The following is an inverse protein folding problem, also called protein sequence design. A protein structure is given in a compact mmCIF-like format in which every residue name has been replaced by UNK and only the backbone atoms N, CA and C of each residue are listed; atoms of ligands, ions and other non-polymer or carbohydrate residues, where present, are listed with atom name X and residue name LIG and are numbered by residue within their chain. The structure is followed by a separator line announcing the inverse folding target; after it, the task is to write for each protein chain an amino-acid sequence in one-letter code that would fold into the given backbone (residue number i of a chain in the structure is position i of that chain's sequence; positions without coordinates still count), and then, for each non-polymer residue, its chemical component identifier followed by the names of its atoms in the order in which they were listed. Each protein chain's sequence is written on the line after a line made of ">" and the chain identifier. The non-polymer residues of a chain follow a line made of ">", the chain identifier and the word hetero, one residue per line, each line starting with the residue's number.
data_IF_695295693827
#
_entry.id   IF_695295693827
#
_cell.length_a   1.000
_cell.length_b   1.000
_cell.length_c   1.000
_cell.angle_alpha   90.00
_cell.angle_beta   90.00
_cell.angle_gamma   90.00
#
_symmetry.space_group_name_H-M   'P 1'
#
loop_
_entity.id
_entity.type
_entity.pdbx_description
1 polymer ?
#
# COMPACT_ATOMS: atom_id res chain seq x y z
N UNK A 1 31.59 17.44 -17.93
CA UNK A 1 32.72 16.72 -17.57
C UNK A 1 32.01 15.34 -17.63
N UNK A 2 32.70 14.78 -18.77
CA UNK A 2 32.26 13.53 -19.08
C UNK A 2 32.22 12.26 -18.15
N UNK A 3 31.03 11.87 -17.49
CA UNK A 3 31.57 10.57 -16.61
C UNK A 3 31.66 9.22 -17.01
N UNK A 4 33.04 9.33 -16.73
CA UNK A 4 33.82 8.16 -16.66
C UNK A 4 33.86 6.65 -15.58
N UNK A 5 34.28 5.83 -15.53
CA UNK A 5 33.86 4.52 -15.03
C UNK A 5 34.44 4.92 -13.23
N UNK A 6 35.87 5.90 -13.35
CA UNK A 6 36.58 6.44 -12.12
C UNK A 6 35.78 7.60 -11.52
N UNK A 7 34.39 8.12 -12.12
CA UNK A 7 33.31 8.66 -11.57
C UNK A 7 32.05 8.13 -10.53
N UNK A 8 32.15 8.91 -9.24
CA UNK A 8 31.33 8.23 -8.62
C UNK A 8 29.87 8.34 -9.26
N UNK A 9 29.56 9.09 -9.99
CA UNK A 9 27.92 8.52 -10.24
C UNK A 9 27.88 7.74 -11.41
N UNK A 10 29.42 6.95 -11.97
CA UNK A 10 28.98 6.19 -12.55
C UNK A 10 28.35 4.66 -12.44
N UNK A 11 28.19 4.26 -11.23
CA UNK A 11 26.88 3.34 -10.84
C UNK A 11 26.10 3.55 -10.65
N UNK A 12 25.77 5.24 -10.65
CA UNK A 12 24.07 5.72 -10.86
C UNK A 12 23.83 5.65 -12.08
N UNK A 13 24.75 6.33 -12.85
CA UNK A 13 24.78 6.26 -14.22
C UNK A 13 24.25 4.64 -15.07
N UNK A 14 25.09 3.93 -14.79
CA UNK A 14 25.11 2.53 -15.16
C UNK A 14 24.04 1.95 -14.19
N UNK A 15 23.23 2.16 -13.27
CA UNK A 15 22.51 1.84 -12.29
C UNK A 15 20.89 2.24 -13.45
N UNK A 16 20.79 3.55 -13.74
CA UNK A 16 19.94 3.86 -14.07
C UNK A 16 19.81 3.64 -15.48
N UNK A 17 20.63 3.45 -16.67
CA UNK A 17 20.71 2.57 -17.63
C UNK A 17 20.65 1.35 -17.63
N UNK A 18 20.62 0.31 -16.39
CA UNK A 18 20.29 -1.03 -16.63
C UNK A 18 18.83 -1.38 -16.06
N UNK A 19 18.20 -0.61 -15.60
CA UNK A 19 16.92 -0.48 -14.74
C UNK A 19 15.83 -0.69 -16.25
N UNK A 20 15.98 0.00 -17.44
CA UNK A 20 14.92 -0.14 -18.53
C UNK A 20 14.92 -1.45 -19.12
N UNK A 21 16.62 -1.90 -19.03
CA UNK A 21 17.24 -3.02 -19.29
C UNK A 21 16.44 -4.29 -19.03
N UNK A 22 16.19 -4.47 -17.43
CA UNK A 22 15.90 -5.24 -16.46
C UNK A 22 14.52 -4.97 -16.13
N UNK A 23 13.42 -4.44 -16.51
CA UNK A 23 12.33 -3.93 -16.48
C UNK A 23 11.68 -4.69 -17.60
N UNK A 24 12.63 -4.80 -19.02
CA UNK A 24 12.01 -5.45 -20.03
C UNK A 24 11.71 -3.88 -21.13
N UNK A 25 11.43 -4.39 -22.43
CA UNK A 25 11.34 -3.36 -23.09
C UNK A 25 9.99 -2.57 -23.14
N UNK A 26 10.56 -1.47 -22.21
CA UNK A 26 8.94 0.08 -22.37
C UNK A 26 8.68 0.15 -23.14
N UNK A 27 9.44 0.17 -24.59
CA UNK A 27 8.42 0.12 -26.21
C UNK A 27 7.85 -0.23 -26.83
N UNK A 28 7.34 -1.62 -26.30
CA UNK A 28 6.46 -2.35 -27.02
C UNK A 28 5.26 -2.51 -26.79
N UNK A 29 4.18 -1.16 -27.41
CA UNK A 29 2.63 -0.96 -27.32
C UNK A 29 2.22 -2.37 -27.18
N UNK A 30 1.86 -2.59 -25.79
CA UNK A 30 0.70 -3.87 -25.55
C UNK A 30 -0.90 -3.98 -26.44
N UNK A 31 -0.84 -2.68 -27.02
CA UNK A 31 -2.01 -2.20 -27.60
C UNK A 31 -1.86 -2.90 -29.06
N UNK A 32 -1.07 -3.00 -29.25
CA UNK A 32 -0.77 -3.06 -31.07
C UNK A 32 -0.65 -4.21 -30.93
N UNK A 33 -0.60 -5.59 -30.10
CA UNK A 33 -0.49 -6.68 -29.78
C UNK A 33 -1.87 -7.67 -29.48
N UNK A 34 -2.61 -6.97 -28.94
CA UNK A 34 -4.04 -7.19 -28.34
C UNK A 34 -4.69 -7.33 -29.25
N UNK A 35 -5.84 -8.18 -29.13
CA UNK A 35 -6.64 -8.62 -30.38
C UNK A 35 -7.76 -7.28 -30.23
N UNK A 36 -8.10 -6.82 -31.36
CA UNK A 36 -9.34 -5.83 -31.44
C UNK A 36 -10.59 -5.96 -30.32
N UNK A 37 -11.12 -7.27 -30.63
CA UNK A 37 -12.22 -7.75 -29.80
C UNK A 37 -12.06 -7.24 -27.80
N UNK A 38 -10.65 -6.73 -26.98
CA UNK A 38 -10.61 -6.96 -25.93
C UNK A 38 -10.09 -5.41 -25.91
N UNK A 39 -10.13 -4.63 -26.84
CA UNK A 39 -9.75 -3.32 -26.76
C UNK A 39 -10.43 -2.58 -26.78
N UNK A 40 -10.90 -1.70 -26.09
CA UNK A 40 -12.06 -0.15 -26.35
C UNK A 40 -11.12 0.81 -26.67
N UNK A 41 -12.04 1.78 -27.17
CA UNK A 41 -11.38 3.12 -27.95
C UNK A 41 -11.36 4.06 -26.42
N UNK A 42 -10.08 5.27 -25.97
CA UNK A 42 -10.02 5.37 -24.55
C UNK A 42 -11.40 6.66 -25.22
N UNK A 43 -11.63 6.80 -26.41
CA UNK A 43 -12.54 8.07 -26.33
C UNK A 43 -13.71 7.55 -27.24
N UNK A 44 -14.78 8.02 -26.75
CA UNK A 44 -15.27 8.39 -25.92
C UNK A 44 -15.47 7.46 -24.81
N UNK A 45 -15.32 5.89 -24.80
CA UNK A 45 -15.83 5.10 -23.81
C UNK A 45 -14.90 5.06 -22.57
N UNK A 46 -13.39 5.23 -22.45
CA UNK A 46 -12.73 5.15 -20.81
C UNK A 46 -13.01 6.62 -20.45
N UNK A 47 -12.92 7.48 -21.30
CA UNK A 47 -12.87 9.21 -20.97
C UNK A 47 -14.14 9.40 -19.73
N UNK A 48 -15.29 9.35 -20.66
CA UNK A 48 -16.38 9.54 -20.01
C UNK A 48 -16.61 9.17 -18.30
N UNK A 49 -16.31 8.26 -17.77
CA UNK A 49 -16.31 8.19 -16.36
C UNK A 49 -15.55 8.78 -15.52
N UNK A 50 -14.71 9.69 -16.29
CA UNK A 50 -13.52 10.36 -15.04
C UNK A 50 -14.05 11.53 -14.54
N UNK A 51 -14.92 12.36 -15.21
CA UNK A 51 -15.42 13.69 -15.38
C UNK A 51 -16.85 13.45 -14.27
N UNK A 52 -17.29 12.15 -14.69
CA UNK A 52 -18.63 11.55 -13.60
C UNK A 52 -17.76 11.62 -12.30
N UNK A 53 -16.97 10.52 -11.86
CA UNK A 53 -15.90 10.28 -11.10
C UNK A 53 -15.78 11.57 -10.08
N UNK A 54 -14.82 12.33 -10.73
CA UNK A 54 -14.32 13.97 -10.32
C UNK A 54 -15.76 14.24 -10.10
N UNK A 55 -16.71 15.06 -10.61
CA UNK A 55 -18.44 15.51 -10.17
C UNK A 55 -18.50 14.57 -8.73
N UNK A 56 -18.76 13.46 -9.14
CA UNK A 56 -19.35 12.94 -7.65
C UNK A 56 -18.52 12.74 -6.19
N UNK A 57 -17.55 12.75 -6.96
CA UNK A 57 -15.82 12.96 -5.57
C UNK A 57 -16.10 14.63 -4.75
N UNK A 58 -16.85 15.36 -6.14
CA UNK A 58 -16.42 16.99 -5.53
C UNK A 58 -18.13 17.12 -4.64
N UNK A 59 -18.99 16.41 -4.75
CA UNK A 59 -20.08 16.67 -4.37
C UNK A 59 -20.21 15.94 -3.10
N UNK A 60 -19.13 14.55 -2.73
CA UNK A 60 -19.29 14.09 -1.86
C UNK A 60 -18.34 14.27 -0.92
N UNK A 61 -17.49 14.70 -1.07
CA UNK A 61 -16.38 16.12 -0.73
C UNK A 61 -17.11 17.85 0.21
N UNK A 62 -18.07 18.24 -0.89
CA UNK A 62 -19.09 19.49 -0.58
C UNK A 62 -19.74 19.11 0.55
N UNK A 63 -20.24 18.13 0.33
CA UNK A 63 -21.63 17.43 1.65
C UNK A 63 -20.61 16.85 2.91
N UNK A 64 -19.86 16.31 3.04
CA UNK A 64 -18.70 15.95 4.01
C UNK A 64 -18.90 17.69 4.51
N UNK A 65 -17.85 18.38 3.57
CA UNK A 65 -17.52 19.34 4.20
C UNK A 65 -18.58 20.56 4.54
N UNK A 66 -20.56 20.51 3.98
CA UNK A 66 -21.35 21.19 4.57
C UNK A 66 -22.36 20.46 5.68
N UNK A 67 -21.90 19.21 5.96
CA UNK A 67 -22.75 18.35 7.34
C UNK A 67 -21.93 17.87 8.41
N UNK A 68 -20.54 17.71 8.00
CA UNK A 68 -19.37 16.99 9.17
C UNK A 68 -18.71 17.86 9.29
N UNK A 69 -18.66 19.35 9.28
CA UNK A 69 -18.08 20.32 9.67
C UNK A 69 -17.29 20.68 11.29
N UNK A 70 -18.24 20.28 11.99
CA UNK A 70 -18.16 20.26 13.36
C UNK A 70 -17.10 18.89 14.05
N UNK A 71 -16.99 17.80 13.09
CA UNK A 71 -16.32 16.95 13.52
C UNK A 71 -14.90 16.70 12.73
N UNK A 72 -14.63 18.19 11.78
CA UNK A 72 -13.41 18.30 11.08
C UNK A 72 -12.83 19.48 11.76
N UNK A 73 -13.44 19.92 13.27
CA UNK A 73 -12.26 20.98 13.94
C UNK A 73 -10.76 20.61 14.13
N UNK A 74 -10.05 21.97 13.98
CA UNK A 74 -9.02 21.35 14.29
C UNK A 74 -8.91 21.26 15.73
N UNK A 75 -8.04 20.44 16.20
CA UNK A 75 -7.93 20.01 17.96
C UNK A 75 -7.31 21.69 18.44
N UNK A 76 -7.02 21.74 19.59
CA UNK A 76 -7.25 22.43 20.19
C UNK A 76 -5.37 23.13 20.30
N UNK A 77 -5.01 24.30 20.12
CA UNK A 77 -3.74 25.18 19.55
C UNK A 77 -3.18 23.91 20.62
N UNK A 78 -1.65 23.27 20.39
CA UNK A 78 -0.68 23.26 21.16
C UNK A 78 -0.18 23.22 22.58
N UNK A 79 -0.65 22.70 23.69
CA UNK A 79 -0.15 23.46 24.82
C UNK A 79 0.86 22.53 25.44
N UNK A 80 2.19 22.99 24.98
CA UNK A 80 2.84 21.66 26.41
C UNK A 80 2.30 21.77 27.95
N UNK A 81 1.66 22.13 28.44
CA UNK A 81 1.32 22.05 30.22
C UNK A 81 0.20 20.88 29.87
N UNK A 82 -0.97 20.91 28.93
CA UNK A 82 -1.51 19.68 28.84
C UNK A 82 -1.10 18.49 28.99
N UNK A 83 -2.03 17.59 29.32
CA UNK A 83 -1.89 16.19 28.99
C UNK A 83 -2.88 15.75 28.62
N UNK A 84 -2.63 15.53 27.09
CA UNK A 84 -4.44 14.65 26.38
C UNK A 84 -3.10 13.41 26.24
N UNK A 85 -4.22 12.27 26.04
CA UNK A 85 -4.14 11.17 25.55
C UNK A 85 -4.21 11.12 23.43
N UNK A 86 -2.80 10.82 23.52
CA UNK A 86 -2.77 11.27 22.21
C UNK A 86 -3.56 10.13 21.43
N UNK A 87 -4.21 10.62 20.14
CA UNK A 87 -5.27 10.22 20.00
C UNK A 87 -4.91 9.85 17.80
N UNK A 88 -4.44 8.96 17.07
CA UNK A 88 -4.32 9.30 16.00
C UNK A 88 -5.28 9.40 15.15
N UNK A 89 -5.35 10.21 13.74
CA UNK A 89 -6.32 9.84 12.65
C UNK A 89 -7.08 8.60 12.39
N UNK A 90 -8.06 8.60 11.89
CA UNK A 90 -8.61 7.35 11.46
C UNK A 90 -7.66 6.48 10.24
N UNK A 91 -7.00 7.29 9.61
CA UNK A 91 -6.54 6.39 8.86
C UNK A 91 -5.00 5.89 8.78
N UNK A 92 -4.42 6.04 10.52
CA UNK A 92 -3.44 5.21 11.23
C UNK A 92 -4.22 4.66 12.79
N UNK A 93 -5.26 4.69 12.70
CA UNK A 93 -5.39 3.69 14.09
C UNK A 93 -4.96 2.33 13.76
N UNK A 94 -5.06 1.33 12.60
CA UNK A 94 -4.64 0.30 12.70
C UNK A 94 -3.03 0.15 13.20
N UNK A 95 -1.93 1.45 12.29
CA UNK A 95 -1.13 0.73 13.12
C UNK A 95 -0.88 0.77 14.36
N UNK A 96 -1.26 1.83 15.30
CA UNK A 96 -1.22 2.21 16.40
C UNK A 96 -1.65 1.06 16.99
N UNK A 97 -2.94 0.25 16.82
CA UNK A 97 -3.27 -0.91 17.46
C UNK A 97 -2.09 -2.19 16.93
N UNK A 98 -1.43 -1.76 15.84
CA UNK A 98 -0.84 -3.17 15.34
C UNK A 98 0.50 -2.86 16.43
N UNK A 99 0.95 -2.03 16.85
CA UNK A 99 2.11 -1.74 17.43
C UNK A 99 1.87 -2.18 18.54
N UNK A 100 0.87 -2.50 19.42
CA UNK A 100 0.71 -2.71 20.53
C UNK A 100 0.90 -4.03 20.83
N UNK A 101 1.03 -4.92 20.16
CA UNK A 101 0.76 -6.32 19.39
C UNK A 101 1.74 -6.81 19.88
N UNK A 102 3.31 -6.61 20.13
CA UNK A 102 4.14 -6.96 19.94
C UNK A 102 5.25 -5.92 20.80
N UNK A 103 6.92 -6.74 20.64
CA UNK A 103 7.73 -5.59 20.93
C UNK A 103 7.94 -4.39 20.20
N UNK A 104 7.38 -3.23 21.15
CA UNK A 104 7.30 -1.76 20.02
C UNK A 104 8.62 -1.47 19.16
N UNK A 105 10.21 -2.29 19.41
CA UNK A 105 10.79 -2.00 18.15
C UNK A 105 11.02 -2.93 17.50
N UNK A 106 10.32 -3.75 17.11
CA UNK A 106 10.08 -5.00 15.99
C UNK A 106 8.88 -4.53 15.39
N UNK A 107 7.98 -4.11 16.17
CA UNK A 107 6.68 -3.20 15.51
C UNK A 107 6.78 -2.11 14.83
N UNK A 108 7.33 -1.42 15.05
CA UNK A 108 7.83 0.14 14.50
C UNK A 108 9.14 -0.10 13.81
N UNK A 109 9.67 -0.17 14.16
CA UNK A 109 11.28 -0.03 13.16
C UNK A 109 11.57 -1.22 11.97
N UNK A 110 11.37 -2.74 12.44
CA UNK A 110 11.81 -3.63 11.47
C UNK A 110 10.74 -4.22 10.64
N UNK A 111 9.17 -4.32 10.80
CA UNK A 111 8.04 -4.68 10.23
C UNK A 111 8.18 -3.39 8.87
N UNK A 112 7.72 -2.11 9.22
CA UNK A 112 7.32 -1.58 7.99
C UNK A 112 8.45 -0.92 7.42
N UNK A 113 9.38 -1.43 7.19
CA UNK A 113 10.77 -1.10 5.92
C UNK A 113 10.90 -2.40 5.57
N UNK A 114 10.65 -3.47 6.11
CA UNK A 114 10.19 -5.19 5.33
C UNK A 114 9.32 -4.88 4.35
N UNK A 115 8.35 -4.33 4.82
CA UNK A 115 7.28 -4.92 3.84
C UNK A 115 7.58 -3.58 2.89
N UNK A 116 8.01 -2.35 2.97
CA UNK A 116 8.21 -1.56 2.05
C UNK A 116 9.43 -2.26 1.21
N UNK A 117 10.60 -2.81 1.56
CA UNK A 117 11.32 -3.60 1.26
C UNK A 117 10.91 -4.63 0.19
N UNK A 118 9.88 -5.25 0.87
CA UNK A 118 9.46 -6.68 -0.05
C UNK A 118 8.53 -5.75 -0.95
N UNK A 119 7.74 -4.58 -0.87
CA UNK A 119 6.77 -4.23 -2.05
C UNK A 119 8.06 -3.39 -3.42
N UNK A 120 9.15 -2.80 -2.71
CA UNK A 120 10.18 -2.40 -3.77
C UNK A 120 11.01 -3.51 -4.35
N UNK A 121 11.22 -4.86 -3.67
CA UNK A 121 11.53 -6.13 -4.70
C UNK A 121 10.77 -6.72 -4.97
N UNK A 122 9.50 -6.76 -5.60
CA UNK A 122 8.39 -7.04 -5.84
C UNK A 122 8.59 -8.02 -7.05
N UNK A 123 8.71 -6.19 -7.94
CA UNK A 123 9.04 -6.91 -9.56
C UNK A 123 10.42 -7.68 -9.93
N UNK A 124 11.20 -7.88 -9.04
CA UNK A 124 12.32 -8.75 -9.01
C UNK A 124 12.33 -10.14 -9.11
N UNK A 125 11.16 -10.41 -7.51
CA UNK A 125 11.15 -11.46 -7.04
C UNK A 125 10.04 -11.87 -8.44
N UNK A 126 8.73 -11.63 -8.56
CA UNK A 126 8.11 -11.67 -9.73
C UNK A 126 8.65 -12.24 -11.15
N UNK A 127 9.75 -11.45 -11.86
CA UNK A 127 9.87 -11.68 -12.56
C UNK A 127 11.35 -12.94 -12.96
N UNK A 128 12.28 -12.90 -11.60
CA UNK A 128 13.27 -13.94 -11.68
C UNK A 128 13.32 -14.68 -11.03
N UNK A 129 12.72 -14.78 -9.63
CA UNK A 129 12.71 -15.37 -8.56
C UNK A 129 11.41 -16.51 -8.42
N UNK A 130 10.45 -16.20 -8.70
CA UNK A 130 9.02 -16.56 -8.99
C UNK A 130 9.43 -18.02 -9.95
N UNK A 131 9.49 -17.39 -11.39
CA UNK A 131 9.36 -19.02 -11.56
C UNK A 131 10.00 -20.10 -11.57
N UNK A 132 11.15 -19.82 -10.95
CA UNK A 132 11.85 -21.04 -10.51
C UNK A 132 11.70 -21.50 -9.22
N UNK A 133 11.12 -20.66 -8.17
CA UNK A 133 10.59 -21.17 -7.33
C UNK A 133 9.61 -22.08 -7.46
N UNK A 134 8.30 -21.65 -8.51
CA UNK A 134 7.50 -22.72 -9.01
C UNK A 134 7.93 -23.85 -9.69
N UNK A 135 8.82 -23.96 -10.06
CA UNK A 135 9.53 -24.91 -10.95
C UNK A 135 10.28 -26.06 -9.86
N UNK A 136 10.68 -25.55 -8.58
CA UNK A 136 11.26 -26.15 -7.50
C UNK A 136 10.32 -26.96 -7.03
N UNK A 137 9.13 -25.99 -6.56
CA UNK A 137 7.92 -26.70 -5.80
C UNK A 137 6.76 -27.49 -7.09
N UNK A 138 7.18 -27.78 -7.96
CA UNK A 138 6.06 -28.49 -9.08
C UNK A 138 4.94 -27.61 -8.95
N UNK A 139 5.19 -26.65 -8.70
CA UNK A 139 3.85 -25.55 -9.52
C UNK A 139 4.40 -25.01 -10.62
N UNK A 140 2.79 -25.28 -11.31
CA UNK A 140 1.99 -24.62 -13.01
C UNK A 140 2.52 -23.59 -13.24
N UNK A 141 2.84 -22.68 -12.06
CA UNK A 141 2.83 -21.07 -12.56
C UNK A 141 3.07 -20.33 -11.41
N UNK A 142 4.01 -19.37 -11.66
CA UNK A 142 3.94 -18.59 -10.12
C UNK A 142 2.64 -17.66 -9.85
N UNK A 143 2.58 -17.61 -8.76
CA UNK A 143 1.53 -16.99 -8.37
C UNK A 143 1.40 -15.75 -8.89
N UNK A 144 0.98 -14.93 -9.79
CA UNK A 144 0.96 -13.57 -10.09
C UNK A 144 -0.72 -12.86 -9.10
N UNK A 145 0.24 -11.39 -8.29
CA UNK A 145 -1.17 -10.76 -7.67
C UNK A 145 -2.64 -10.39 -9.27
N UNK A 146 -3.38 -10.77 -8.93
CA UNK A 146 -4.91 -9.93 -9.81
C UNK A 146 -5.34 -11.95 -10.64
N UNK A 147 -4.67 -12.82 -10.70
CA UNK A 147 -5.04 -13.87 -11.93
C UNK A 147 -5.19 -14.97 -10.97
N UNK A 148 -4.62 -14.89 -9.47
CA UNK A 148 -5.20 -15.92 -8.79
C UNK A 148 -5.68 -15.92 -7.64
N UNK A 149 -6.79 -17.01 -7.10
CA UNK A 149 -7.44 -16.78 -6.33
C UNK A 149 -6.76 -16.64 -4.64
N UNK A 150 -5.39 -17.44 -4.46
CA UNK A 150 -4.43 -17.72 -3.47
C UNK A 150 -3.86 -15.97 -2.92
N UNK A 151 -3.84 -15.21 -3.64
CA UNK A 151 -3.15 -13.87 -3.56
C UNK A 151 -4.58 -12.84 -3.50
N UNK A 152 -5.33 -13.21 -4.17
CA UNK A 152 -6.82 -12.76 -3.91
C UNK A 152 -7.16 -12.84 -2.59
N UNK A 153 -7.18 -14.13 -2.06
CA UNK A 153 -7.34 -13.91 -0.70
C UNK A 153 -6.39 -14.07 0.20
N UNK A 154 -5.63 -13.48 0.42
CA UNK A 154 -4.53 -13.05 1.02
C UNK A 154 -4.16 -11.77 1.15
N UNK A 155 -5.22 -11.21 0.12
CA UNK A 155 -5.12 -9.33 0.18
C UNK A 155 -6.41 -9.22 0.67
N UNK A 156 -7.36 -10.03 0.74
CA UNK A 156 -8.93 -10.00 1.58
C UNK A 156 -8.49 -10.10 2.69
N UNK A 157 -7.59 -11.32 3.33
CA UNK A 157 -7.76 -11.81 4.50
C UNK A 157 -6.65 -10.08 5.40
N UNK A 158 -5.74 -9.69 4.25
CA UNK A 158 -5.19 -8.30 4.95
C UNK A 158 -6.01 -7.27 4.99
N UNK A 159 -7.13 -7.03 4.37
CA UNK A 159 -8.30 -5.79 4.45
C UNK A 159 -9.09 -6.29 5.44
N UNK A 160 -9.82 -7.59 5.95
CA UNK A 160 -10.22 -8.13 6.72
C UNK A 160 -9.64 -7.88 8.46
N UNK A 161 -8.12 -8.02 8.18
CA UNK A 161 -7.25 -7.16 9.20
C UNK A 161 -6.35 -6.45 9.46
N UNK A 162 -6.80 -4.87 8.67
CA UNK A 162 -6.93 -3.99 8.97
C UNK A 162 -7.95 -3.17 9.48
N UNK A 163 -9.12 -3.86 8.85
CA UNK A 163 -10.49 -3.56 9.53
C UNK A 163 -10.99 -3.68 11.08
N UNK A 164 -10.29 -4.93 11.02
CA UNK A 164 -10.69 -5.50 12.54
C UNK A 164 -9.73 -4.68 13.49
N UNK A 165 -8.50 -4.20 13.05
CA UNK A 165 -7.40 -3.60 14.07
C UNK A 165 -8.45 -1.79 14.12
N UNK A 166 -8.61 -1.87 12.97
CA UNK A 166 -9.24 -0.15 13.05
C UNK A 166 -10.83 -0.16 13.82
N UNK A 167 -11.28 -1.34 13.84
CA UNK A 167 -12.32 -1.29 14.27
C UNK A 167 -12.34 -2.01 16.36
N UNK A 168 -11.15 -2.61 16.15
CA UNK A 168 -10.55 -2.63 17.81
C UNK A 168 -10.12 -1.57 18.49
N UNK A 169 -9.46 -0.50 17.59
CA UNK A 169 -8.30 1.07 17.52
C UNK A 169 -10.13 1.56 18.30
N UNK A 170 -11.06 1.81 17.45
CA UNK A 170 -12.04 2.44 17.42
C UNK A 170 -12.76 2.05 18.88
N UNK A 171 -13.19 0.90 19.36
CA UNK A 171 -13.51 0.96 20.87
C UNK A 171 -12.96 1.23 21.84
N UNK A 172 -11.79 1.87 22.12
CA UNK A 172 -11.33 2.30 22.83
C UNK A 172 -10.42 1.65 24.18
N UNK A 173 -9.89 2.70 24.71
CA UNK A 173 -8.96 1.96 25.79
C UNK A 173 -9.67 1.05 27.10
N UNK A 174 -10.71 1.35 27.01
CA UNK A 174 -11.25 0.27 28.08
C UNK A 174 -11.85 -1.12 27.22
N UNK A 175 -11.61 -1.55 25.95
CA UNK A 175 -12.13 -2.87 25.57
C UNK A 175 -10.64 -3.17 25.35
N UNK A 176 -10.25 -4.29 26.40
CA UNK A 176 -9.35 -5.23 25.82
C UNK A 176 -9.39 -6.36 25.74
N UNK A 177 -8.56 -7.43 24.85
CA UNK A 177 -8.59 -8.55 24.05
C UNK A 177 -7.41 -8.92 24.91
N UNK A 178 -7.63 -10.17 24.62
CA UNK A 178 -6.31 -11.42 25.58
C UNK A 178 -5.38 -11.49 23.92
N UNK A 179 -4.14 -11.09 23.86
CA UNK A 179 -3.21 -11.95 23.30
C UNK A 179 -1.67 -12.16 23.67
N UNK A 180 -0.78 -12.50 22.73
CA UNK A 180 0.04 -13.99 23.07
C UNK A 180 1.17 -13.45 23.94
N UNK A 181 1.04 -11.70 24.30
CA UNK A 181 2.61 -11.16 25.45
C UNK A 181 0.99 -10.69 26.38
N UNK A 182 -0.07 -10.89 26.30
CA UNK A 182 -1.25 -10.03 27.46
C UNK A 182 -2.47 -9.60 27.29
N UNK A 183 -3.04 -8.49 27.96
CA UNK A 183 -4.52 -8.49 27.33
C UNK A 183 -3.97 -6.92 26.95
N UNK A 184 -4.23 -6.80 25.46
CA UNK A 184 -3.91 -5.18 24.60
C UNK A 184 -5.32 -4.49 24.70
N UNK A 185 -5.18 -3.16 25.11
CA UNK A 185 -5.95 -2.55 24.98
C UNK A 185 -6.58 -1.64 23.49
N UNK A 186 -7.34 -1.07 23.35
CA UNK A 186 -7.53 -0.06 22.17
C UNK A 186 -7.12 0.84 22.42
N UNK A 187 -6.33 1.60 20.82
CA UNK A 187 -5.20 2.86 20.83
C UNK A 187 -6.47 3.70 21.39
#
# INVERSE_FOLDING_TARGET
>A
MPIGPDHILYSVVVGLALFPILMGDAGHHLADDMPDEDTHPFFPDHFWPYPIIAVVMLIAVGLLSAFVQKNLQLETSADPRATTIPRPDWYFLFLFQFLKLGPELIMSLVIPPVVVGAFLLFPFIDAIAGPRLAHRLGWKSWPVPGRNIITGTIFVLALVYIAFLTLWALAGPEFCLPYFTGPVCGA
#
